data_IF_347937001044
#
_entry.id   IF_347937001044
#
_cell.length_a   1.000
_cell.length_b   1.000
_cell.length_c   1.000
_cell.angle_alpha   90.00
_cell.angle_beta   90.00
_cell.angle_gamma   90.00
#
_symmetry.space_group_name_H-M   'P 1'
#
loop_
_entity.id
_entity.type
_entity.pdbx_description
1 polymer ?
#
# COMPACT_ATOMS: atom_id res chain seq x y z
N UNK A 1 23.28 -62.52 -24.64
CA UNK A 1 22.75 -61.32 -23.66
C UNK A 1 22.01 -60.19 -24.31
N UNK A 2 20.97 -60.23 -23.88
CA UNK A 2 20.28 -58.72 -24.77
C UNK A 2 20.14 -57.52 -23.48
N UNK A 3 21.21 -56.61 -24.04
CA UNK A 3 20.96 -55.42 -23.03
C UNK A 3 19.91 -54.72 -23.14
N UNK A 4 19.33 -53.91 -22.21
CA UNK A 4 17.80 -53.86 -21.70
C UNK A 4 18.53 -52.04 -21.59
N UNK A 5 18.85 -51.52 -22.16
CA UNK A 5 18.90 -49.83 -21.82
C UNK A 5 17.64 -49.14 -21.15
N UNK A 6 17.62 -49.59 -20.44
CA UNK A 6 16.43 -48.18 -19.25
C UNK A 6 17.05 -46.85 -19.35
N UNK A 7 15.85 -46.36 -20.43
CA UNK A 7 16.29 -44.56 -20.63
C UNK A 7 15.27 -44.17 -19.90
N UNK A 8 15.90 -43.27 -18.37
CA UNK A 8 15.32 -42.92 -17.23
C UNK A 8 14.77 -41.42 -17.61
N UNK A 9 13.65 -41.03 -18.34
CA UNK A 9 13.31 -40.33 -18.52
C UNK A 9 12.88 -39.61 -17.10
N UNK A 10 13.80 -38.60 -17.00
CA UNK A 10 13.78 -37.49 -15.76
C UNK A 10 13.04 -36.41 -15.76
N UNK A 11 11.33 -36.64 -16.53
CA UNK A 11 10.82 -35.27 -16.20
C UNK A 11 11.07 -34.55 -15.40
N UNK A 12 12.15 -33.37 -15.35
CA UNK A 12 11.60 -32.24 -14.33
C UNK A 12 10.45 -31.42 -15.27
N UNK A 13 9.64 -31.78 -14.55
CA UNK A 13 8.85 -30.62 -14.04
C UNK A 13 9.17 -29.64 -13.71
N UNK A 14 9.57 -28.33 -14.15
CA UNK A 14 9.55 -27.12 -13.67
C UNK A 14 7.95 -27.02 -13.34
N UNK A 15 7.88 -26.54 -11.68
CA UNK A 15 6.98 -25.57 -11.86
C UNK A 15 7.31 -23.79 -12.21
N UNK A 16 6.80 -23.67 -13.21
CA UNK A 16 6.85 -22.07 -13.83
C UNK A 16 5.87 -21.89 -12.97
N UNK A 17 6.37 -20.97 -11.84
CA UNK A 17 5.62 -20.16 -11.21
C UNK A 17 4.60 -19.15 -12.29
N UNK A 18 3.82 -19.42 -12.51
CA UNK A 18 3.12 -18.91 -13.29
C UNK A 18 2.30 -17.69 -11.83
N UNK A 19 3.65 -16.43 -12.56
CA UNK A 19 2.38 -15.25 -11.55
C UNK A 19 1.34 -14.84 -12.95
N UNK A 20 0.43 -15.33 -12.58
CA UNK A 20 -1.15 -14.77 -12.53
C UNK A 20 -0.72 -13.08 -12.13
N UNK A 21 -1.17 -12.20 -13.18
CA UNK A 21 -1.60 -11.07 -12.69
C UNK A 21 -2.58 -11.32 -11.75
N UNK A 22 -2.13 -11.34 -10.48
CA UNK A 22 -3.30 -11.16 -8.98
C UNK A 22 -3.31 -9.99 -9.05
N UNK A 23 -4.74 -8.97 -9.59
CA UNK A 23 -5.29 -8.04 -9.11
C UNK A 23 -4.73 -7.84 -7.39
N UNK A 24 -4.54 -6.34 -7.60
CA UNK A 24 -4.23 -6.19 -6.02
C UNK A 24 -5.61 -5.98 -5.24
N UNK A 25 -5.27 -6.50 -3.65
CA UNK A 25 -6.40 -6.47 -3.08
C UNK A 25 -6.49 -5.36 -2.80
N UNK A 26 -8.10 -5.55 -1.79
CA UNK A 26 -8.68 -4.32 -1.54
C UNK A 26 -7.82 -3.24 -0.17
N UNK A 27 -7.26 -4.03 -0.01
CA UNK A 27 -5.97 -3.82 1.30
C UNK A 27 -4.65 -2.84 0.86
N UNK A 28 -4.32 -3.43 -0.39
CA UNK A 28 -2.69 -3.27 -0.94
C UNK A 28 -3.32 -1.84 -1.90
N UNK A 29 -4.18 -2.13 -2.71
CA UNK A 29 -4.66 -0.97 -3.32
C UNK A 29 -4.94 0.74 -2.00
N UNK A 30 -5.51 0.26 -1.08
CA UNK A 30 -5.59 1.30 0.20
C UNK A 30 -4.39 2.00 0.59
N UNK A 31 -3.23 0.74 0.46
CA UNK A 31 -2.01 1.10 1.46
C UNK A 31 -1.21 1.85 0.14
N UNK A 32 -1.65 1.20 -1.18
CA UNK A 32 -0.76 2.39 -2.35
C UNK A 32 -1.30 4.28 -2.23
N UNK A 33 -2.85 4.17 -1.70
CA UNK A 33 -3.26 5.55 -1.91
C UNK A 33 -2.86 6.17 -0.89
N UNK A 34 -3.09 5.64 0.18
CA UNK A 34 -2.81 6.36 1.29
C UNK A 34 -1.08 6.62 1.88
N UNK A 35 0.04 6.01 1.49
CA UNK A 35 1.23 5.61 1.58
C UNK A 35 1.48 5.75 0.50
N UNK A 36 1.75 5.41 -0.74
CA UNK A 36 2.15 5.23 -1.60
C UNK A 36 2.98 3.93 -1.86
N UNK A 37 3.33 3.09 -1.29
CA UNK A 37 3.78 2.10 -1.12
C UNK A 37 2.86 0.63 -1.64
N UNK A 38 4.35 -0.67 -2.21
CA UNK A 38 3.72 -0.86 -2.61
C UNK A 38 5.09 -2.52 -2.68
N UNK A 39 4.37 -3.36 -2.60
CA UNK A 39 5.56 -4.66 -2.17
C UNK A 39 6.84 -4.67 -3.09
N UNK A 40 8.25 -4.52 -3.05
CA UNK A 40 9.42 -4.49 -3.60
C UNK A 40 9.52 -2.73 -3.95
N UNK A 41 8.38 -1.62 -3.51
CA UNK A 41 9.02 -0.46 -3.83
C UNK A 41 9.97 0.17 -3.08
N UNK A 42 10.98 1.02 -3.57
CA UNK A 42 12.09 1.43 -3.15
C UNK A 42 11.81 2.79 -2.78
N UNK A 43 12.67 2.98 -1.26
CA UNK A 43 12.55 4.22 -0.64
C UNK A 43 13.91 4.82 -0.46
N UNK A 44 14.13 5.73 -0.51
CA UNK A 44 15.07 6.89 -0.02
C UNK A 44 15.38 7.64 0.67
N UNK A 45 16.07 7.82 1.47
CA UNK A 45 15.87 9.23 2.08
C UNK A 45 17.65 10.11 2.03
N UNK A 46 17.93 10.87 2.57
CA UNK A 46 19.30 12.07 2.97
C UNK A 46 19.68 12.58 1.24
N UNK A 47 21.23 12.72 1.43
CA UNK A 47 21.59 13.36 0.37
C UNK A 47 22.80 12.57 -0.62
N UNK A 48 22.98 12.68 -1.52
CA UNK A 48 24.36 11.40 -2.03
C UNK A 48 25.67 12.98 -1.86
N UNK A 49 24.99 14.28 -2.14
CA UNK A 49 26.24 15.29 -1.97
C UNK A 49 27.03 15.27 -0.49
N UNK A 50 25.77 15.22 0.25
CA UNK A 50 25.82 15.50 1.61
C UNK A 50 26.61 14.37 2.42
N UNK A 51 26.55 12.88 1.43
CA UNK A 51 27.01 11.45 2.02
C UNK A 51 26.21 10.87 2.58
N UNK A 52 24.67 11.57 2.85
CA UNK A 52 24.08 10.92 4.00
C UNK A 52 22.82 9.85 3.11
N UNK A 53 22.72 9.61 2.09
CA UNK A 53 22.11 8.78 1.16
C UNK A 53 21.72 7.50 1.65
N UNK A 54 20.47 6.80 2.10
CA UNK A 54 20.47 5.61 2.33
C UNK A 54 19.45 5.18 1.36
N UNK A 55 19.20 4.08 1.11
CA UNK A 55 18.04 3.49 0.46
C UNK A 55 17.47 2.18 0.53
N UNK A 56 16.62 1.93 0.92
CA UNK A 56 16.01 0.43 1.21
C UNK A 56 14.59 -0.25 0.50
N UNK A 57 14.20 -1.44 0.45
CA UNK A 57 13.23 -1.84 -0.36
C UNK A 57 11.81 -2.49 0.44
N UNK A 58 11.11 -1.87 0.56
CA UNK A 58 9.70 -2.40 1.05
C UNK A 58 9.23 -3.33 1.02
N UNK A 59 9.10 -4.45 2.20
CA UNK A 59 8.61 -5.94 1.80
C UNK A 59 7.15 -6.10 2.77
N UNK A 60 6.62 -6.83 1.89
CA UNK A 60 5.18 -7.32 2.17
C UNK A 60 5.13 -8.45 2.80
N UNK A 61 4.79 -8.67 3.91
CA UNK A 61 4.55 -9.99 4.84
C UNK A 61 3.63 -10.63 4.48
N UNK A 62 2.36 -10.09 4.62
CA UNK A 62 1.30 -11.02 4.60
C UNK A 62 0.32 -9.95 3.50
N UNK A 63 -1.03 -10.75 2.74
CA UNK A 63 -1.72 -10.39 1.98
C UNK A 63 -2.66 -9.56 2.48
N UNK A 64 -3.62 -10.92 3.44
CA UNK A 64 -4.62 -9.44 4.57
C UNK A 64 -4.36 -10.13 6.48
N UNK A 65 -4.32 -9.26 7.30
CA UNK A 65 -4.22 -7.80 6.85
C UNK A 65 -2.94 -7.43 5.97
N UNK A 66 -2.96 -6.32 5.03
CA UNK A 66 -1.79 -6.35 4.14
C UNK A 66 -0.20 -5.35 5.25
N UNK A 67 0.31 -6.29 5.11
CA UNK A 67 1.32 -6.01 6.25
C UNK A 67 2.57 -5.66 5.28
N UNK A 68 3.45 -3.80 5.46
CA UNK A 68 4.06 -3.80 4.90
C UNK A 68 5.64 -3.36 6.17
N UNK A 69 6.51 -3.43 5.79
CA UNK A 69 7.72 -3.53 6.58
C UNK A 69 8.79 -2.55 5.89
N UNK A 70 9.20 -1.34 6.68
CA UNK A 70 10.02 -0.72 6.00
C UNK A 70 11.44 -1.13 6.46
N UNK A 71 12.64 -0.45 5.80
CA UNK A 71 14.07 -0.49 6.41
C UNK A 71 13.80 0.10 7.33
N UNK A 72 14.89 -0.13 8.59
CA UNK A 72 15.10 0.29 10.31
C UNK A 72 15.40 1.63 9.51
N UNK A 73 16.46 2.46 8.83
CA UNK A 73 16.49 3.48 8.75
C UNK A 73 15.38 4.94 7.85
N UNK A 74 14.51 3.48 6.95
CA UNK A 74 14.12 4.58 5.99
C UNK A 74 12.76 5.06 6.01
N UNK A 75 11.89 6.40 6.16
CA UNK A 75 10.75 6.53 6.16
C UNK A 75 10.72 7.14 7.68
N UNK A 76 9.23 7.71 7.43
CA UNK A 76 8.37 7.84 8.86
C UNK A 76 7.81 6.70 9.66
N UNK A 77 7.50 5.66 8.92
CA UNK A 77 6.91 4.52 9.71
C UNK A 77 8.51 2.98 9.63
N UNK A 78 8.33 2.20 10.31
CA UNK A 78 8.86 0.72 10.79
C UNK A 78 8.04 -0.10 10.00
N UNK A 79 6.23 0.27 10.23
CA UNK A 79 5.41 -1.37 9.35
C UNK A 79 3.92 -0.34 9.59
N UNK A 80 3.76 -0.34 8.41
CA UNK A 80 2.15 0.09 7.75
C UNK A 80 1.30 -2.04 8.01
N UNK A 81 0.02 -1.72 8.24
CA UNK A 81 -0.48 -2.90 8.52
C UNK A 81 -2.49 -2.41 7.59
N UNK A 82 -2.75 -2.74 6.91
CA UNK A 82 -3.55 -2.36 6.22
C UNK A 82 -5.17 -3.67 6.56
N UNK A 83 -6.38 -3.22 7.19
CA UNK A 83 -6.78 -4.35 6.92
C UNK A 83 -8.30 -3.64 6.62
N UNK A 84 -9.61 -4.01 5.90
CA UNK A 84 -10.69 -3.63 5.21
C UNK A 84 -12.06 -4.42 6.62
N UNK A 85 -12.33 -3.97 7.54
CA UNK A 85 -13.50 -3.90 8.04
C UNK A 85 -14.77 -3.84 8.13
N UNK A 86 -14.90 -3.27 7.27
CA UNK A 86 -16.54 -3.13 6.62
C UNK A 86 -16.56 -2.52 5.03
N UNK A 87 -17.82 -2.65 4.25
CA UNK A 87 -17.34 -1.87 2.80
C UNK A 87 -16.64 -0.88 2.97
N UNK A 88 -15.89 -0.44 2.07
CA UNK A 88 -15.47 1.22 1.95
C UNK A 88 -14.05 1.22 2.96
N UNK A 89 -14.88 0.69 4.29
CA UNK A 89 -13.37 1.37 5.81
C UNK A 89 -12.59 0.03 5.70
N UNK A 90 -11.18 0.99 6.22
CA UNK A 90 -10.14 0.62 5.92
C UNK A 90 -9.42 0.68 7.71
N UNK A 91 -9.53 0.06 8.32
CA UNK A 91 -8.33 0.01 9.72
C UNK A 91 -6.71 0.17 8.99
N UNK A 92 -6.11 1.23 9.28
CA UNK A 92 -4.81 0.97 9.27
C UNK A 92 -4.14 1.43 10.42
N UNK A 93 -2.89 0.36 10.91
CA UNK A 93 -2.24 0.43 11.96
C UNK A 93 -0.78 0.91 11.54
N UNK A 94 -0.58 1.88 12.23
CA UNK A 94 1.22 2.39 11.88
C UNK A 94 1.97 2.34 12.84
N UNK A 95 3.23 1.71 12.94
CA UNK A 95 4.32 1.69 14.04
C UNK A 95 5.51 2.69 13.14
N UNK A 96 5.71 3.87 14.47
CA UNK A 96 6.97 4.45 13.98
C UNK A 96 8.86 4.26 14.35
N UNK A 97 9.09 4.79 13.91
CA UNK A 97 11.08 4.41 14.48
C UNK A 97 10.86 4.40 15.83
N UNK A 98 10.24 4.77 16.46
CA UNK A 98 10.36 5.30 17.84
C UNK A 98 9.30 4.20 18.65
N UNK A 99 8.55 3.25 18.27
CA UNK A 99 7.81 2.31 18.42
C UNK A 99 6.41 2.47 18.59
N UNK A 100 6.21 3.89 18.91
CA UNK A 100 4.75 4.53 18.83
C UNK A 100 3.71 3.60 17.85
N UNK A 101 2.64 3.46 18.38
CA UNK A 101 1.66 2.69 17.56
C UNK A 101 0.10 4.01 17.25
N UNK A 102 -0.13 3.76 15.67
CA UNK A 102 -1.31 4.44 15.73
C UNK A 102 -1.98 3.87 14.79
N UNK A 103 -3.36 3.91 15.14
CA UNK A 103 -4.49 3.49 14.30
C UNK A 103 -5.37 4.43 13.83
N UNK A 104 -5.75 4.56 12.76
CA UNK A 104 -6.46 4.89 11.82
C UNK A 104 -7.60 4.32 11.23
N UNK A 105 -9.37 4.51 11.16
CA UNK A 105 -9.58 4.03 10.54
C UNK A 105 -10.15 5.06 9.32
N UNK A 106 -10.14 4.41 8.28
CA UNK A 106 -10.69 5.33 6.62
C UNK A 106 -12.02 5.28 6.17
N UNK A 107 -12.64 5.80 6.50
CA UNK A 107 -14.10 5.53 4.96
C UNK A 107 -14.06 6.42 3.88
N UNK A 108 -13.79 5.20 2.52
CA UNK A 108 -13.79 5.84 1.97
C UNK A 108 -14.92 5.87 1.07
N UNK A 109 -16.22 5.62 1.88
CA UNK A 109 -17.49 6.23 0.98
C UNK A 109 -17.55 7.75 0.81
N UNK A 110 -16.64 8.33 2.13
CA UNK A 110 -16.86 9.82 2.14
C UNK A 110 -15.25 10.20 1.04
N UNK A 111 -15.03 9.45 0.63
CA UNK A 111 -13.56 9.99 -0.94
C UNK A 111 -14.34 11.20 -1.14
N UNK A 112 -13.78 12.35 -1.77
CA UNK A 112 -14.10 13.31 -2.61
C UNK A 112 -13.27 13.91 -3.82
N UNK A 113 -11.57 13.64 -3.81
CA UNK A 113 -11.02 14.16 -4.58
C UNK A 113 -9.48 14.43 -4.38
N UNK A 114 -8.69 13.82 -5.26
CA UNK A 114 -7.28 13.95 -5.51
C UNK A 114 -6.98 15.62 -6.20
N UNK A 115 -6.18 16.00 -4.63
CA UNK A 115 -5.72 17.09 -4.98
C UNK A 115 -3.48 16.59 -5.19
N UNK A 116 -3.75 17.87 -6.04
CA UNK A 116 -2.24 17.50 -6.63
C UNK A 116 -1.47 18.90 -6.55
N UNK A 117 -0.33 19.46 -5.30
CA UNK A 117 -0.04 20.64 -5.10
C UNK A 117 0.65 21.18 -6.71
N UNK A 118 1.68 22.70 -6.66
CA UNK A 118 2.42 22.78 -7.63
C UNK A 118 3.33 22.30 -7.61
N UNK A 119 4.18 21.29 -6.76
CA UNK A 119 5.30 20.63 -6.35
C UNK A 119 4.71 19.51 -7.39
N UNK A 120 3.25 18.86 -7.29
CA UNK A 120 3.63 17.32 -7.75
C UNK A 120 2.86 16.63 -6.91
N UNK A 121 2.83 17.06 -5.49
CA UNK A 121 2.44 15.91 -3.98
C UNK A 121 0.87 15.69 -4.03
N UNK A 122 0.71 14.52 -4.39
CA UNK A 122 -0.36 13.94 -4.35
C UNK A 122 -0.98 14.10 -2.95
N UNK A 123 -2.50 14.28 -2.59
CA UNK A 123 -2.92 14.77 -1.43
C UNK A 123 -4.31 14.50 -1.74
N UNK A 124 -5.00 13.56 -1.01
CA UNK A 124 -6.40 13.10 -0.51
C UNK A 124 -7.15 13.81 -0.16
N UNK A 125 -8.32 14.60 -0.80
CA UNK A 125 -9.32 14.82 0.05
C UNK A 125 -10.73 14.12 0.98
N UNK A 126 -11.33 14.01 1.74
CA UNK A 126 -12.23 13.25 2.17
C UNK A 126 -13.23 14.31 2.44
N UNK A 127 -14.82 14.05 1.94
CA UNK A 127 -15.82 14.83 2.03
C UNK A 127 -16.10 14.63 3.52
N UNK A 128 -17.35 14.95 4.08
CA UNK A 128 -18.26 14.18 5.53
C UNK A 128 -17.99 14.65 6.66
N UNK A 129 -18.22 14.34 7.81
CA UNK A 129 -17.84 15.15 9.04
C UNK A 129 -16.58 14.31 9.95
N UNK A 130 -16.55 13.09 9.67
CA UNK A 130 -16.07 12.03 10.02
C UNK A 130 -14.83 10.86 9.70
N UNK A 131 -14.65 11.26 7.97
CA UNK A 131 -14.07 10.19 7.28
C UNK A 131 -12.96 9.61 7.53
N UNK A 132 -12.29 10.11 8.77
CA UNK A 132 -11.26 9.44 9.34
C UNK A 132 -10.93 9.01 10.59
N UNK A 133 -11.54 8.45 11.56
CA UNK A 133 -11.34 7.99 13.02
C UNK A 133 -10.24 7.40 13.40
N UNK A 134 -9.58 8.03 14.59
CA UNK A 134 -8.33 7.89 15.55
C UNK A 134 -9.00 6.88 16.55
N UNK A 135 -8.19 6.47 17.04
CA UNK A 135 -7.91 4.86 17.73
C UNK A 135 -8.93 5.41 19.21
N UNK A 136 -8.85 7.08 19.67
CA UNK A 136 -9.12 7.91 20.34
C UNK A 136 -10.90 7.79 20.63
N UNK A 137 -11.26 7.80 19.41
CA UNK A 137 -13.02 8.11 18.85
C UNK A 137 -13.20 9.19 18.09
N UNK A 138 -11.91 10.11 17.82
CA UNK A 138 -11.88 11.47 17.77
C UNK A 138 -11.80 11.26 15.99
N UNK A 139 -12.34 12.72 15.46
CA UNK A 139 -12.55 12.67 13.93
C UNK A 139 -10.83 13.49 13.49
N UNK A 140 -10.73 12.68 12.83
CA UNK A 140 -9.23 12.93 12.47
C UNK A 140 -9.75 14.22 11.45
N UNK A 141 -9.21 15.70 11.79
CA UNK A 141 -9.65 16.70 10.71
C UNK A 141 -10.03 16.62 9.90
N UNK A 142 -10.95 16.93 8.74
CA UNK A 142 -11.17 17.24 7.33
C UNK A 142 -9.85 17.63 6.43
N UNK A 143 -9.29 16.56 5.78
CA UNK A 143 -7.64 16.99 5.88
C UNK A 143 -7.25 15.91 4.68
N UNK A 144 -6.91 16.73 4.06
CA UNK A 144 -6.26 16.84 2.79
C UNK A 144 -4.86 16.19 3.06
N UNK A 145 -5.20 14.26 2.93
CA UNK A 145 -4.16 13.51 3.57
C UNK A 145 -2.65 13.59 2.75
N UNK A 146 -1.10 14.06 2.99
CA UNK A 146 -0.53 14.06 2.02
C UNK A 146 -0.47 12.23 1.72
N UNK A 147 -0.39 12.15 0.64
CA UNK A 147 0.86 10.52 0.60
C UNK A 147 1.93 10.88 0.64
N UNK A 148 2.25 10.10 1.30
CA UNK A 148 3.92 10.23 1.91
C UNK A 148 5.04 9.85 0.88
N UNK A 149 4.86 9.20 0.03
CA UNK A 149 5.94 8.72 -1.26
C UNK A 149 5.32 9.39 -2.37
N UNK A 150 6.26 9.64 -3.33
CA UNK A 150 6.52 10.30 -4.67
C UNK A 150 5.40 9.46 -5.39
N UNK A 151 4.15 9.51 -5.87
CA UNK A 151 3.29 8.91 -6.98
C UNK A 151 2.99 9.83 -7.80
N UNK A 152 3.47 9.28 -9.10
CA UNK A 152 2.74 10.27 -9.95
C UNK A 152 1.36 10.15 -10.23
N UNK A 153 0.49 10.90 -10.76
CA UNK A 153 -0.73 11.37 -10.16
C UNK A 153 -1.88 10.54 -10.86
N UNK A 154 -1.38 10.24 -12.26
CA UNK A 154 -1.83 8.97 -12.77
C UNK A 154 -1.84 8.12 -12.01
N UNK A 155 -1.32 7.32 -11.78
CA UNK A 155 -0.94 5.58 -11.06
C UNK A 155 -2.06 5.73 -9.60
N UNK A 156 -1.87 7.08 -9.02
CA UNK A 156 -3.16 7.61 -7.76
C UNK A 156 -4.35 7.09 -8.58
N UNK A 157 -4.40 8.07 -9.46
CA UNK A 157 -5.81 8.48 -9.80
C UNK A 157 -6.31 6.99 -10.39
N UNK A 158 -5.69 5.98 -11.04
CA UNK A 158 -5.90 4.69 -11.74
C UNK A 158 -6.21 3.60 -10.00
N UNK A 159 -5.78 3.89 -9.43
CA UNK A 159 -5.77 3.23 -8.17
C UNK A 159 -6.91 3.73 -7.24
N UNK A 160 -7.20 4.79 -7.19
CA UNK A 160 -8.99 5.35 -6.82
C UNK A 160 -9.68 4.94 -7.44
N UNK A 161 -9.69 4.92 -9.07
CA UNK A 161 -11.07 4.25 -9.97
C UNK A 161 -11.00 2.79 -9.44
N UNK A 162 -10.02 1.94 -9.81
CA UNK A 162 -10.12 0.74 -9.21
C UNK A 162 -10.37 0.57 -8.13
N UNK A 163 -10.03 0.91 -6.81
CA UNK A 163 -10.93 0.67 -5.20
C UNK A 163 -12.34 1.34 -5.91
N UNK A 164 -12.57 2.08 -6.38
CA UNK A 164 -14.23 2.45 -6.26
C UNK A 164 -15.27 1.55 -7.04
N UNK A 165 -14.20 1.10 -7.99
CA UNK A 165 -15.26 0.29 -9.57
C UNK A 165 -15.08 -1.09 -8.92
N UNK A 166 -13.85 -1.56 -8.42
CA UNK A 166 -14.11 -3.25 -7.72
C UNK A 166 -14.74 -3.46 -6.30
N UNK A 167 -13.91 -2.66 -5.29
CA UNK A 167 -14.06 -3.26 -4.26
C UNK A 167 -14.92 -1.58 -3.14
N UNK A 168 -15.47 -0.71 -3.87
CA UNK A 168 -16.42 -0.12 -3.22
C UNK A 168 -16.87 0.35 -3.93
N UNK A 169 -17.80 -0.60 -4.69
CA UNK A 169 -19.26 -0.16 -5.88
C UNK A 169 -20.40 0.24 -5.43
N UNK A 170 -21.14 1.30 -5.87
CA UNK A 170 -22.01 2.12 -5.68
C UNK A 170 -21.81 3.33 -4.35
N UNK A 171 -20.69 3.43 -3.88
CA UNK A 171 -20.28 4.49 -3.00
C UNK A 171 -20.15 6.27 -3.81
N UNK A 172 -20.56 6.74 -3.26
CA UNK A 172 -21.13 8.47 -3.83
C UNK A 172 -19.55 8.93 -3.66
N UNK A 173 -18.62 8.51 -3.96
CA UNK A 173 -16.54 8.74 -4.41
C UNK A 173 -17.09 10.04 -5.64
#
# INVERSE_FOLDING_TARGET
>A
MKVVKVLVAAALLAPTTCFADELPTAEETVAFILYGIENGSYVDVGSTSLGTYRSGIVSQTSSAPAEYSFPDDMGEYRSISVKQTDPCVFSVNSRDKAGQKERRNYDFNHFATLVFTSRGDGRIAFSGECPIVREDGNCGKNGTIKVDNIIFADRLGKAVDFLRQTYCPGAPF
#
